data_IF_640291248217
#
_entry.id   IF_640291248217
#
_cell.length_a   1.000
_cell.length_b   1.000
_cell.length_c   1.000
_cell.angle_alpha   90.00
_cell.angle_beta   90.00
_cell.angle_gamma   90.00
#
_symmetry.space_group_name_H-M   'P 1'
#
loop_
_entity.id
_entity.type
_entity.pdbx_description
1 polymer ?
#
# COMPACT_ATOMS: atom_id res chain seq x y z
N UNK A 1 -13.91 -7.59 -18.87
CA UNK A 1 -13.71 -6.49 -18.08
C UNK A 1 -13.46 -6.53 -16.64
N UNK A 2 -14.66 -7.37 -15.89
CA UNK A 2 -14.57 -7.55 -14.21
C UNK A 2 -13.57 -7.90 -13.74
N UNK A 3 -13.16 -9.22 -14.31
CA UNK A 3 -11.52 -10.24 -13.44
C UNK A 3 -10.98 -9.07 -14.05
N UNK A 4 -10.30 -8.43 -14.78
CA UNK A 4 -9.18 -7.58 -14.41
C UNK A 4 -9.47 -6.51 -13.33
N UNK A 5 -10.93 -5.79 -13.49
CA UNK A 5 -10.94 -5.25 -12.68
C UNK A 5 -10.55 -5.73 -10.96
N UNK A 6 -10.84 -6.98 -10.81
CA UNK A 6 -11.01 -7.35 -9.45
C UNK A 6 -9.22 -7.82 -9.21
N UNK A 7 -8.81 -8.31 -10.16
CA UNK A 7 -7.15 -8.40 -10.27
C UNK A 7 -6.60 -7.10 -9.52
N UNK A 8 -6.79 -5.81 -10.36
CA UNK A 8 -6.62 -4.36 -10.29
C UNK A 8 -6.64 -4.04 -9.35
N UNK A 9 -8.21 -4.39 -8.03
CA UNK A 9 -8.48 -3.59 -6.98
C UNK A 9 -7.90 -4.53 -5.93
N UNK A 10 -7.54 -5.55 -5.97
CA UNK A 10 -6.92 -6.99 -5.18
C UNK A 10 -5.52 -6.32 -4.85
N UNK A 11 -4.74 -6.07 -6.28
CA UNK A 11 -3.31 -5.29 -6.38
C UNK A 11 -2.93 -4.44 -5.84
N UNK A 12 -4.05 -3.29 -5.90
CA UNK A 12 -4.27 -2.10 -5.07
C UNK A 12 -4.39 -2.06 -3.94
N UNK A 13 -4.90 -2.46 -3.74
CA UNK A 13 -5.61 -2.52 -1.66
C UNK A 13 -4.26 -3.35 -0.96
N UNK A 14 -3.79 -4.54 -1.64
CA UNK A 14 -2.76 -4.81 -1.34
C UNK A 14 -1.35 -3.85 -1.31
N UNK A 15 -1.00 -3.43 -1.79
CA UNK A 15 -0.53 -2.46 -2.47
C UNK A 15 -0.26 -1.06 -1.34
N UNK A 16 -1.38 -0.59 -0.80
CA UNK A 16 -1.59 0.37 -0.17
C UNK A 16 -1.38 0.07 1.44
N UNK A 17 -1.57 -1.23 1.64
CA UNK A 17 -1.82 -1.68 3.24
C UNK A 17 -0.24 -1.60 3.58
N UNK A 18 0.52 -2.62 2.58
CA UNK A 18 2.31 -2.62 2.59
C UNK A 18 3.16 -1.12 2.83
N UNK A 19 2.37 -0.37 1.84
CA UNK A 19 3.36 1.04 1.61
C UNK A 19 3.38 1.74 3.29
N UNK A 20 2.05 1.50 4.10
CA UNK A 20 2.20 2.22 5.06
C UNK A 20 2.61 1.77 6.15
N UNK A 21 2.98 0.24 5.88
CA UNK A 21 3.54 -0.47 7.31
C UNK A 21 5.05 -0.27 7.14
N UNK A 22 5.63 -0.05 5.54
CA UNK A 22 6.61 -0.01 5.35
C UNK A 22 7.75 1.20 5.65
N UNK A 23 6.79 2.61 5.69
CA UNK A 23 6.87 3.91 5.68
C UNK A 23 7.21 3.65 7.70
N UNK A 24 6.24 3.20 8.30
CA UNK A 24 6.33 2.77 9.83
C UNK A 24 7.57 1.92 9.79
N UNK A 25 7.86 1.28 9.35
CA UNK A 25 9.14 0.32 9.63
C UNK A 25 10.62 0.70 9.15
N UNK A 26 10.27 1.94 8.33
CA UNK A 26 11.84 3.01 8.01
C UNK A 26 12.26 4.09 9.00
N UNK A 27 11.36 4.16 9.64
CA UNK A 27 11.51 5.95 10.47
C UNK A 27 11.17 5.48 11.94
N UNK A 28 12.36 6.18 12.65
CA UNK A 28 11.83 6.51 14.26
C UNK A 28 10.31 7.15 14.57
N UNK A 29 9.91 6.68 15.84
CA UNK A 29 8.30 7.21 16.18
C UNK A 29 8.65 8.62 15.93
N UNK A 30 9.52 9.42 16.57
CA UNK A 30 9.82 10.81 16.49
C UNK A 30 9.66 12.11 15.35
N UNK A 31 10.55 10.92 14.08
CA UNK A 31 10.17 11.27 12.94
C UNK A 31 9.11 10.80 11.54
N UNK A 32 8.45 10.23 11.92
CA UNK A 32 7.22 9.50 11.51
C UNK A 32 6.27 10.38 11.38
N UNK A 33 6.27 10.96 11.37
CA UNK A 33 5.08 12.21 11.33
C UNK A 33 5.30 13.02 9.62
N UNK A 34 6.54 13.39 9.54
CA UNK A 34 6.63 14.36 8.28
C UNK A 34 7.06 13.14 6.84
N UNK A 35 6.99 11.83 7.30
CA UNK A 35 6.97 11.12 6.22
C UNK A 35 5.86 9.84 5.75
N UNK A 36 5.05 10.28 7.31
CA UNK A 36 3.58 9.83 7.06
C UNK A 36 2.50 10.45 6.21
N UNK A 37 2.98 11.93 6.73
CA UNK A 37 2.20 13.36 6.06
C UNK A 37 2.10 13.23 4.75
N UNK A 38 3.39 13.03 4.40
CA UNK A 38 3.60 12.85 2.57
C UNK A 38 2.80 11.73 2.08
N UNK A 39 3.12 10.60 2.76
CA UNK A 39 2.55 9.40 2.16
C UNK A 39 0.92 9.45 2.15
N UNK A 40 0.58 9.74 3.15
CA UNK A 40 -1.33 10.31 3.05
C UNK A 40 -1.87 11.50 2.29
N UNK A 41 -0.74 12.10 1.83
CA UNK A 41 -1.07 13.42 0.70
C UNK A 41 -1.39 12.35 -0.27
N UNK A 42 -0.20 11.54 -1.33
CA UNK A 42 -0.10 11.18 -2.20
C UNK A 42 -1.41 10.59 -2.65
N UNK A 43 -2.68 10.26 -2.11
CA UNK A 43 -4.02 9.35 -2.67
C UNK A 43 -4.65 10.22 -2.85
N UNK A 44 -4.24 11.57 -2.42
CA UNK A 44 -5.74 12.68 -3.04
C UNK A 44 -4.82 13.67 -4.19
N UNK A 45 -3.82 13.53 -4.62
CA UNK A 45 -3.02 13.72 -5.51
C UNK A 45 -3.53 13.22 -6.69
N UNK A 46 -3.18 11.76 -6.47
CA UNK A 46 -3.93 10.50 -7.66
C UNK A 46 -5.16 11.12 -8.24
N UNK A 47 -6.52 10.98 -7.74
CA UNK A 47 -7.39 11.41 -8.53
C UNK A 47 -7.91 13.27 -9.09
N UNK A 48 -6.93 14.03 -8.65
CA UNK A 48 -6.64 15.15 -9.09
C UNK A 48 -6.15 15.29 -10.65
N UNK A 49 -5.04 14.57 -10.72
CA UNK A 49 -4.16 14.43 -11.80
C UNK A 49 -4.54 13.61 -13.18
N UNK A 50 -5.17 12.38 -12.66
CA UNK A 50 -6.04 11.40 -13.12
C UNK A 50 -6.46 11.55 -14.20
N UNK A 51 -7.98 12.31 -14.47
CA UNK A 51 -8.57 13.22 -15.32
C UNK A 51 -8.18 14.36 -16.02
N UNK A 52 -7.15 14.92 -15.67
CA UNK A 52 -6.72 15.97 -16.37
C UNK A 52 -5.25 15.07 -17.26
N UNK A 53 -4.60 14.41 -16.94
CA UNK A 53 -3.59 13.39 -17.80
C UNK A 53 -4.66 12.55 -19.04
N UNK A 54 -5.82 11.95 -18.48
CA UNK A 54 -6.37 10.68 -19.03
C UNK A 54 -7.38 11.99 -20.19
N UNK A 55 -8.08 13.36 -19.92
CA UNK A 55 -8.71 13.90 -20.74
C UNK A 55 -7.32 14.03 -22.05
N UNK A 56 -6.30 14.50 -21.32
CA UNK A 56 -5.54 14.99 -22.64
C UNK A 56 -5.32 13.95 -23.47
N UNK A 57 -4.52 12.62 -22.89
CA UNK A 57 -4.46 11.44 -23.89
C UNK A 57 -5.81 10.98 -25.18
N UNK A 58 -6.74 11.11 -24.22
CA UNK A 58 -8.18 10.92 -24.91
C UNK A 58 -8.64 12.16 -26.15
N UNK A 59 -7.78 12.88 -26.03
CA UNK A 59 -8.07 14.28 -26.77
C UNK A 59 -7.01 14.13 -28.16
N UNK A 60 -6.19 13.52 -27.84
CA UNK A 60 -4.92 12.99 -28.95
C UNK A 60 -5.18 11.88 -29.48
N UNK A 61 -5.46 10.68 -28.62
CA UNK A 61 -5.53 9.25 -29.10
C UNK A 61 -6.75 8.24 -28.23
N UNK A 62 -7.12 7.32 -29.15
CA UNK A 62 -7.74 6.69 -28.60
C UNK A 62 -7.98 6.29 -27.11
N UNK A 63 -9.13 5.98 -26.87
CA UNK A 63 -9.01 5.12 -24.86
C UNK A 63 -8.27 3.84 -24.40
N UNK A 64 -8.17 3.24 -25.35
CA UNK A 64 -6.85 2.73 -24.94
C UNK A 64 -5.47 2.71 -24.60
N UNK A 65 -4.88 3.80 -24.98
CA UNK A 65 -4.04 4.79 -24.91
C UNK A 65 -3.71 5.09 -23.38
N UNK A 66 -4.81 5.40 -22.48
CA UNK A 66 -4.86 5.96 -21.63
C UNK A 66 -4.52 4.18 -20.31
N UNK A 67 -4.89 2.81 -21.09
CA UNK A 67 -4.41 1.99 -19.74
C UNK A 67 -3.04 1.84 -20.59
N UNK A 68 -2.37 1.64 -21.85
CA UNK A 68 -1.34 1.88 -21.87
C UNK A 68 -0.30 2.79 -21.30
N UNK A 69 0.04 3.59 -21.15
CA UNK A 69 0.21 5.35 -20.28
C UNK A 69 0.17 4.42 -18.66
N UNK A 70 -0.81 3.92 -17.99
CA UNK A 70 -0.91 3.63 -16.97
C UNK A 70 -0.02 2.36 -16.28
N UNK A 71 -0.13 1.19 -17.77
CA UNK A 71 1.07 0.12 -17.71
C UNK A 71 2.31 0.53 -17.66
N UNK A 72 2.94 1.87 -18.35
CA UNK A 72 4.21 1.99 -18.55
C UNK A 72 4.57 2.38 -17.45
N UNK A 73 4.05 3.27 -16.81
CA UNK A 73 3.71 4.22 -15.68
C UNK A 73 3.69 3.57 -13.76
N UNK A 74 2.87 2.38 -14.24
CA UNK A 74 3.22 1.64 -12.98
C UNK A 74 4.41 0.34 -13.04
N UNK A 75 4.96 -0.09 -14.66
CA UNK A 75 6.20 -0.86 -14.73
C UNK A 75 7.26 0.46 -14.78
N UNK A 76 7.78 1.67 -14.76
CA UNK A 76 8.44 2.02 -14.15
C UNK A 76 8.51 2.40 -12.68
N UNK A 77 7.21 2.84 -12.06
CA UNK A 77 7.77 2.77 -10.81
C UNK A 77 7.58 1.30 -9.82
N UNK A 78 8.04 0.39 -10.78
CA UNK A 78 8.06 -0.73 -10.37
C UNK A 78 9.50 -1.27 -10.27
N UNK A 79 10.15 -0.74 -11.87
CA UNK A 79 11.52 -0.73 -11.57
C UNK A 79 12.65 0.25 -10.93
N UNK A 80 11.79 1.43 -10.47
CA UNK A 80 12.20 2.19 -9.50
C UNK A 80 12.20 1.39 -8.29
N UNK A 81 11.55 0.68 -7.56
CA UNK A 81 11.40 0.14 -6.80
C UNK A 81 12.31 -0.69 -6.60
N UNK A 82 12.56 -2.13 -7.94
CA UNK A 82 13.48 -3.17 -7.35
C UNK A 82 15.20 -1.83 -7.85
N UNK A 83 15.74 -0.79 -8.08
CA UNK A 83 16.72 -0.45 -7.98
C UNK A 83 16.74 0.42 -7.17
N UNK A 84 16.17 1.22 -6.38
CA UNK A 84 16.47 2.18 -5.30
C UNK A 84 15.91 1.50 -4.09
N UNK A 85 15.18 0.65 -3.93
CA UNK A 85 14.88 0.03 -2.84
C UNK A 85 15.76 -1.29 -2.52
N UNK A 86 16.85 -0.94 -1.62
CA UNK A 86 17.49 -2.28 -1.11
C UNK A 86 17.07 -2.80 -0.09
N UNK A 87 16.66 -4.19 -0.38
CA UNK A 87 15.86 -5.11 0.83
C UNK A 87 15.18 -4.29 2.23
N UNK A 88 14.42 -3.78 2.33
CA UNK A 88 14.34 -2.88 3.39
C UNK A 88 13.21 -3.69 4.62
N UNK A 89 13.28 -5.36 4.02
CA UNK A 89 12.58 -6.21 4.92
C UNK A 89 12.96 -6.72 6.19
N UNK A 90 13.21 -6.02 7.30
CA UNK A 90 13.78 -6.73 8.25
C UNK A 90 13.96 -7.95 8.76
N UNK A 91 12.63 -8.44 8.98
CA UNK A 91 12.66 -9.53 9.36
C UNK A 91 13.19 -10.59 7.96
N UNK A 92 13.74 -10.59 6.88
CA UNK A 92 14.31 -11.44 5.70
C UNK A 92 15.68 -10.90 5.98
N UNK A 93 16.32 -9.79 6.18
CA UNK A 93 17.81 -9.66 6.47
C UNK A 93 17.81 -10.64 7.64
N UNK A 94 17.32 -10.40 9.05
CA UNK A 94 17.14 -10.98 10.11
C UNK A 94 17.52 -12.91 9.97
N UNK A 95 16.66 -13.30 9.04
CA UNK A 95 16.42 -14.71 8.44
C UNK A 95 17.47 -15.18 7.70
N UNK A 96 18.17 -14.33 6.41
CA UNK A 96 19.23 -14.31 5.92
C UNK A 96 20.65 -14.72 7.03
N UNK A 97 20.87 -13.45 8.22
CA UNK A 97 21.81 -13.94 9.11
C UNK A 97 22.06 -15.01 10.07
N UNK A 98 20.30 -15.14 10.60
CA UNK A 98 20.33 -16.23 11.14
C UNK A 98 20.97 -17.58 10.06
N UNK A 99 20.77 -17.66 9.41
CA UNK A 99 20.76 -18.98 8.45
C UNK A 99 22.25 -19.28 8.10
N UNK A 100 23.05 -17.44 8.01
CA UNK A 100 24.58 -17.77 8.12
C UNK A 100 24.93 -17.73 8.91
N UNK A 101 24.48 -17.59 10.17
CA UNK A 101 24.81 -17.78 11.69
C UNK A 101 24.95 -19.59 12.47
N UNK A 102 23.87 -20.10 11.88
CA UNK A 102 23.54 -21.64 11.45
C UNK A 102 24.79 -22.21 10.76
N UNK A 103 25.12 -21.68 9.61
CA UNK A 103 26.31 -22.66 8.79
C UNK A 103 27.73 -22.42 9.25
N UNK A 104 27.55 -21.26 10.05
CA UNK A 104 29.28 -21.12 10.63
C UNK A 104 29.28 -21.63 12.39
N UNK A 105 28.47 -21.60 12.78
CA UNK A 105 28.20 -21.79 14.55
C UNK A 105 27.95 -23.57 14.56
N UNK A 106 27.33 -24.08 14.14
CA UNK A 106 26.68 -25.80 13.58
C UNK A 106 25.40 -25.99 14.71
N UNK A 107 25.07 -24.24 15.33
CA UNK A 107 24.48 -24.22 17.03
C UNK A 107 23.10 -23.94 16.40
N UNK A 108 22.03 -25.11 16.58
CA UNK A 108 20.56 -24.91 15.95
C UNK A 108 19.47 -23.60 16.88
N UNK A 109 20.56 -22.70 18.24
CA UNK A 109 19.46 -22.36 18.71
C UNK A 109 19.33 -20.98 18.33
N UNK A 110 20.01 -20.68 17.16
CA UNK A 110 20.02 -19.34 16.55
C UNK A 110 18.74 -19.48 15.25
N UNK A 111 17.76 -18.81 15.94
CA UNK A 111 16.13 -19.04 15.38
C UNK A 111 15.47 -17.61 14.87
N UNK A 112 15.29 -17.51 13.81
CA UNK A 112 14.72 -15.81 13.81
C UNK A 112 13.19 -16.12 14.36
N UNK A 113 12.63 -14.32 14.53
CA UNK A 113 11.63 -14.57 15.22
C UNK A 113 10.33 -15.04 14.14
N UNK A 114 10.50 -15.31 12.67
CA UNK A 114 9.82 -16.04 12.03
C UNK A 114 10.04 -17.11 11.97
N UNK A 115 10.79 -17.61 12.16
CA UNK A 115 11.07 -19.31 12.85
C UNK A 115 10.26 -20.16 13.59
N UNK A 116 10.44 -19.29 14.94
CA UNK A 116 9.84 -19.44 15.99
C UNK A 116 7.93 -19.68 16.30
N UNK A 117 7.54 -18.53 14.92
CA UNK A 117 6.05 -18.52 14.39
C UNK A 117 5.48 -19.71 13.70
N UNK A 118 5.01 -20.87 14.62
CA UNK A 118 3.99 -21.83 13.96
C UNK A 118 2.99 -21.16 14.13
N UNK A 119 2.44 -20.43 13.33
CA UNK A 119 0.72 -20.12 13.19
C UNK A 119 0.52 -20.08 12.23
N UNK A 120 -0.18 -20.83 12.29
CA UNK A 120 -1.05 -21.60 11.08
C UNK A 120 -1.69 -20.44 10.24
N UNK A 121 -1.60 -20.20 8.78
CA UNK A 121 -1.74 -19.15 8.16
C UNK A 121 -3.14 -18.57 8.18
N UNK A 122 -3.69 -20.06 8.05
CA UNK A 122 -5.41 -19.21 8.27
C UNK A 122 -5.99 -18.76 8.82
N UNK A 123 -5.08 -18.81 9.88
CA UNK A 123 -5.84 -18.32 11.61
C UNK A 123 -5.09 -16.63 11.66
N UNK A 124 -3.60 -16.54 11.36
CA UNK A 124 -3.26 -15.43 10.85
C UNK A 124 -3.98 -14.04 9.61
N UNK A 125 -4.40 -15.43 8.69
CA UNK A 125 -5.25 -14.52 7.65
C UNK A 125 -7.05 -13.84 8.39
N UNK A 126 -7.53 -14.74 8.91
CA UNK A 126 -8.49 -14.96 9.78
C UNK A 126 -8.63 -13.35 10.79
N UNK A 127 -7.34 -13.65 11.77
CA UNK A 127 -7.15 -12.50 12.49
C UNK A 127 -6.78 -10.64 12.05
N UNK A 128 -6.05 -10.80 10.63
CA UNK A 128 -6.08 -9.81 9.93
C UNK A 128 -7.03 -9.22 9.45
N UNK A 129 -8.10 -9.99 9.18
CA UNK A 129 -9.77 -9.53 8.44
C UNK A 129 -10.47 -9.27 9.84
N UNK A 130 -10.15 -9.74 11.04
CA UNK A 130 -10.86 -9.12 12.03
C UNK A 130 -10.87 -8.29 12.55
N UNK A 131 -9.12 -8.08 12.70
CA UNK A 131 -8.87 -6.85 13.59
C UNK A 131 -9.04 -5.48 13.19
N UNK A 132 -9.38 -5.23 11.66
CA UNK A 132 -9.64 -3.95 11.03
C UNK A 132 -11.05 -3.06 11.79
N UNK A 133 -12.00 -4.43 11.67
CA UNK A 133 -13.43 -3.95 12.88
C UNK A 133 -13.33 -3.92 13.83
N UNK A 134 -12.75 -4.52 14.52
CA UNK A 134 -12.43 -4.65 15.87
C UNK A 134 -11.92 -3.18 16.35
N UNK A 135 -10.51 -2.55 15.32
CA UNK A 135 -10.05 -1.36 15.86
C UNK A 135 -11.60 -0.30 15.29
N UNK A 136 -12.29 -0.78 14.35
CA UNK A 136 -13.35 0.33 13.65
C UNK A 136 -14.65 0.59 14.63
N UNK A 137 -15.00 -0.64 15.29
CA UNK A 137 -16.13 -0.25 16.08
C UNK A 137 -15.95 0.25 17.63
N UNK A 138 -14.50 -0.58 18.45
CA UNK A 138 -14.16 -0.72 19.72
C UNK A 138 -13.64 0.82 19.45
N UNK A 139 -12.83 1.16 18.73
CA UNK A 139 -11.75 2.89 19.13
C UNK A 139 -12.37 4.11 18.38
N UNK A 140 -12.87 4.77 18.97
CA UNK A 140 -13.90 5.45 19.08
C UNK A 140 -13.40 6.81 17.90
N UNK A 141 -11.38 7.04 18.22
CA UNK A 141 -10.81 7.73 17.49
C UNK A 141 -11.09 7.63 16.20
N UNK A 142 -10.74 6.37 16.08
CA UNK A 142 -10.10 5.98 14.73
C UNK A 142 -11.74 5.79 13.36
N UNK A 143 -12.76 5.50 14.51
CA UNK A 143 -14.23 5.52 13.81
C UNK A 143 -13.96 7.51 13.16
N UNK A 144 -14.07 8.52 14.14
CA UNK A 144 -14.25 10.07 14.09
C UNK A 144 -13.28 9.96 12.77
N UNK A 145 -12.17 9.45 12.80
CA UNK A 145 -10.97 9.66 11.84
C UNK A 145 -11.54 9.48 10.24
N UNK A 146 -12.11 8.28 10.27
CA UNK A 146 -12.90 7.34 8.80
C UNK A 146 -13.86 8.03 8.31
N UNK A 147 -14.87 8.06 9.90
CA UNK A 147 -15.86 9.27 9.35
C UNK A 147 -15.74 10.02 8.37
N UNK A 148 -14.82 11.23 8.79
CA UNK A 148 -14.28 12.80 8.44
C UNK A 148 -13.77 12.14 7.08
N UNK A 149 -12.77 11.35 6.90
CA UNK A 149 -12.50 10.95 5.76
C UNK A 149 -13.15 10.67 4.42
N UNK A 150 -13.89 9.90 4.75
CA UNK A 150 -15.08 9.58 4.16
C UNK A 150 -16.32 10.57 3.47
N UNK A 151 -16.34 11.67 4.40
CA UNK A 151 -17.32 12.99 4.20
C UNK A 151 -16.25 13.41 2.69
N UNK A 152 -14.77 13.95 3.00
CA UNK A 152 -13.70 14.45 2.71
C UNK A 152 -14.04 14.15 1.37
N UNK A 153 -13.30 12.69 1.20
CA UNK A 153 -13.75 11.86 0.00
C UNK A 153 -14.95 11.96 -0.80
N UNK A 154 -16.05 11.38 -0.17
CA UNK A 154 -17.61 11.99 -0.17
C UNK A 154 -17.94 13.48 -1.23
N UNK A 155 -17.31 14.38 -1.06
CA UNK A 155 -17.68 15.60 -1.58
C UNK A 155 -16.33 16.07 -2.53
N UNK A 156 -15.51 15.57 -2.43
CA UNK A 156 -14.07 15.56 -3.30
C UNK A 156 -14.67 14.70 -4.74
N UNK A 157 -15.11 13.38 -4.64
CA UNK A 157 -16.10 13.12 -5.51
C UNK A 157 -17.15 13.02 -6.68
N UNK A 158 -17.72 13.82 -5.48
CA UNK A 158 -19.43 14.78 -5.76
C UNK A 158 -18.48 15.94 -6.43
N UNK A 159 -18.01 16.92 -6.38
CA UNK A 159 -17.41 17.59 -6.92
C UNK A 159 -16.64 17.28 -8.80
N UNK A 160 -16.16 16.93 -8.41
CA UNK A 160 -14.90 15.92 -9.84
C UNK A 160 -17.01 15.70 -10.72
N UNK A 161 -18.17 15.06 -10.51
CA UNK A 161 -19.15 14.87 -11.01
C UNK A 161 -20.04 15.66 -11.71
N UNK A 162 -19.94 16.78 -10.90
CA UNK A 162 -20.29 18.08 -10.90
C UNK A 162 -19.15 18.68 -11.83
N UNK A 163 -18.13 18.78 -12.39
CA UNK A 163 -17.25 19.56 -12.97
C UNK A 163 -16.94 19.20 -14.63
N UNK A 164 -17.61 17.46 -14.61
CA UNK A 164 -17.44 17.32 -15.45
C UNK A 164 -18.77 17.26 -16.72
N UNK A 165 -19.69 17.75 -16.22
CA UNK A 165 -20.90 18.16 -16.51
C UNK A 165 -20.65 20.12 -17.41
N UNK A 166 -20.04 20.60 -17.05
CA UNK A 166 -19.49 21.92 -17.78
C UNK A 166 -18.99 21.35 -18.97
#
# INVERSE_FOLDING_TARGET
MLIVRFFDGLAGSAFLSVAGGTVGDMFPKERLSAPMMIYTASPFVGPEVGPVMGGFINQFTNWRWSFWVLVIWAAVQWILILLLVPETYAPVLLRRKAVLLRKETGDERWKAPIERMNRSVTKTVLYSCVRPFQLLFFEQMVLNLCLLSAILLGVLYLFFGVSTKL
#
